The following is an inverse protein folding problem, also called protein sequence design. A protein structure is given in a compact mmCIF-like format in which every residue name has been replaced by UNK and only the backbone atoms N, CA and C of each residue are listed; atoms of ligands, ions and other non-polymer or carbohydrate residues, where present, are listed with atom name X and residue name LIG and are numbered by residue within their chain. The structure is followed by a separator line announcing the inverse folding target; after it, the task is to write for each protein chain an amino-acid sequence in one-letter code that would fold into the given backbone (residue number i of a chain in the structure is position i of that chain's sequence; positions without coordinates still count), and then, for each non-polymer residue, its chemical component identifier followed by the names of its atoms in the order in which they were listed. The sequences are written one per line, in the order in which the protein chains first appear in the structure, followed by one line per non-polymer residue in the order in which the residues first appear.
data_IF_188899304278
#
_entry.id   IF_188899304278
#
_cell.length_a   1.000
_cell.length_b   1.000
_cell.length_c   1.000
_cell.angle_alpha   90.00
_cell.angle_beta   90.00
_cell.angle_gamma   90.00
#
_symmetry.space_group_name_H-M   'P 1'
#
loop_
_entity.id
_entity.type
_entity.pdbx_description
1 polymer ?
#
# COMPACT_ATOMS: atom_id res chain seq x y z
N UNK A 1 3.22 4.15 9.48
CA UNK A 1 4.38 3.82 8.59
C UNK A 1 5.24 3.07 9.68
N UNK A 2 5.10 3.63 10.60
CA UNK A 2 6.44 3.51 11.81
C UNK A 2 7.29 2.73 12.14
N UNK A 3 6.62 1.63 12.33
CA UNK A 3 7.52 0.35 12.41
C UNK A 3 9.08 -0.29 11.17
N UNK A 4 8.13 0.01 10.00
CA UNK A 4 8.78 -0.11 9.01
C UNK A 4 10.19 1.01 8.75
N UNK A 5 9.66 2.40 9.00
CA UNK A 5 10.71 3.62 8.85
C UNK A 5 11.99 3.30 10.32
N UNK A 6 11.56 2.58 11.33
CA UNK A 6 12.60 1.90 12.19
C UNK A 6 13.75 1.35 11.90
N UNK A 7 13.28 -0.14 10.93
CA UNK A 7 14.39 -1.03 10.91
C UNK A 7 14.87 -1.67 9.41
N UNK A 8 13.99 -0.50 8.56
CA UNK A 8 14.09 -1.06 6.61
C UNK A 8 15.09 -0.18 6.29
N UNK A 9 15.71 -0.34 5.74
CA UNK A 9 16.52 0.27 4.62
C UNK A 9 15.78 1.30 3.30
N UNK A 10 14.67 0.44 2.59
CA UNK A 10 14.39 0.67 1.85
C UNK A 10 12.66 0.16 2.03
N UNK A 11 11.93 1.12 0.94
CA UNK A 11 10.44 0.44 1.13
C UNK A 11 10.39 0.40 0.02
N UNK A 12 9.12 -0.93 -0.03
CA UNK A 12 8.29 -1.42 -1.47
C UNK A 12 7.07 -1.25 -1.08
N UNK A 13 6.51 0.26 -1.38
CA UNK A 13 4.58 -0.27 -1.82
C UNK A 13 4.14 -0.74 -2.78
N UNK A 14 3.14 -1.51 -2.68
CA UNK A 14 2.98 -1.82 -3.18
C UNK A 14 0.91 -1.97 -3.30
N UNK A 15 0.63 -1.86 -4.94
CA UNK A 15 -1.32 -1.87 -4.44
C UNK A 15 -2.13 -1.89 -5.87
N UNK A 16 -2.74 -2.74 -5.56
CA UNK A 16 -3.42 -3.62 -7.19
C UNK A 16 -2.86 -4.25 -7.29
N UNK A 17 -1.66 -5.16 -6.54
CA UNK A 17 -0.67 -6.06 -7.41
C UNK A 17 0.38 -5.67 -7.78
N UNK A 18 0.83 -4.06 -8.06
CA UNK A 18 1.89 -3.51 -8.55
C UNK A 18 2.47 -2.80 -7.56
N UNK A 19 3.37 -2.51 -8.21
CA UNK A 19 4.88 -2.00 -7.21
C UNK A 19 3.98 -0.19 -7.45
N UNK A 20 4.18 0.33 -6.32
CA UNK A 20 3.36 2.05 -6.28
C UNK A 20 4.37 3.10 -6.35
N UNK A 21 6.08 2.12 -5.37
CA UNK A 21 7.00 2.78 -5.05
C UNK A 21 8.06 2.62 -4.94
N UNK A 22 9.41 1.86 -5.15
CA UNK A 22 10.38 1.89 -4.56
C UNK A 22 11.68 2.66 -4.10
N UNK A 23 11.44 3.23 -2.54
CA UNK A 23 12.36 3.74 -2.40
C UNK A 23 13.41 3.74 -1.00
N UNK A 24 14.44 4.61 -0.88
CA UNK A 24 15.52 4.56 0.60
C UNK A 24 14.24 5.08 1.75
N UNK A 25 14.80 4.58 2.66
CA UNK A 25 13.30 4.84 4.14
C UNK A 25 13.81 6.62 4.13
N UNK A 26 14.53 7.18 3.94
CA UNK A 26 15.06 9.04 4.30
C UNK A 26 14.20 9.64 3.06
N UNK A 27 13.75 8.58 2.20
CA UNK A 27 12.60 9.20 1.05
C UNK A 27 11.32 9.26 1.04
N UNK A 28 10.93 7.89 1.96
CA UNK A 28 9.77 7.78 2.12
C UNK A 28 8.66 8.87 2.51
N UNK A 29 7.88 10.02 1.52
CA UNK A 29 6.93 10.44 1.54
C UNK A 29 5.71 9.81 2.41
N UNK A 30 5.23 10.67 3.29
CA UNK A 30 3.50 10.40 4.06
C UNK A 30 2.66 10.83 2.68
N UNK A 31 2.55 11.09 1.52
CA UNK A 31 1.43 11.21 0.93
C UNK A 31 1.65 10.02 0.56
N UNK A 32 2.70 9.91 -0.24
CA UNK A 32 2.80 8.37 -1.11
C UNK A 32 2.24 7.14 0.14
N UNK A 33 2.58 7.02 0.99
CA UNK A 33 1.98 6.35 1.96
C UNK A 33 0.57 6.65 2.14
N UNK A 34 -0.25 7.90 2.23
CA UNK A 34 -1.51 8.28 2.21
C UNK A 34 -2.17 7.64 0.90
N UNK A 35 -1.76 7.28 -0.43
CA UNK A 35 -2.18 7.15 -1.15
C UNK A 35 -2.27 5.07 -0.92
N UNK A 36 -1.05 4.82 -0.68
CA UNK A 36 -1.09 3.60 -0.59
C UNK A 36 -2.41 3.19 0.11
N UNK A 37 -2.74 3.59 1.29
CA UNK A 37 -3.93 2.93 2.00
C UNK A 37 -5.45 3.78 2.04
N UNK A 38 -5.12 4.43 1.15
CA UNK A 38 -6.84 5.12 0.73
C UNK A 38 -7.35 3.87 0.56
N UNK A 39 -8.65 4.04 0.92
CA UNK A 39 -9.98 3.23 0.62
C UNK A 39 -9.96 3.20 -0.75
N UNK A 40 -10.32 2.48 -1.60
CA UNK A 40 -10.58 2.24 -3.63
C UNK A 40 -12.04 2.20 -3.07
N UNK A 41 -13.14 2.82 -3.14
CA UNK A 41 -14.29 1.95 -3.09
C UNK A 41 -14.48 0.49 -3.85
N UNK A 42 -15.05 -0.11 -3.26
CA UNK A 42 -15.36 -1.61 -3.37
C UNK A 42 -15.56 -1.39 -5.38
N UNK A 43 -14.96 -2.03 -6.31
CA UNK A 43 -15.20 -2.70 -7.47
C UNK A 43 -16.80 -2.93 -7.56
N UNK A 44 -17.67 -2.07 -7.88
CA UNK A 44 -19.19 -2.50 -7.85
C UNK A 44 -18.85 -3.80 -8.67
N UNK A 45 -19.50 -5.21 -7.74
CA UNK A 45 -20.03 -6.65 -8.60
C UNK A 45 -18.10 -7.49 -8.00
N UNK A 46 -17.36 -7.10 -7.53
CA UNK A 46 -16.56 -8.58 -6.80
C UNK A 46 -16.91 -8.42 -5.78
N UNK A 47 -17.76 -8.50 -5.21
CA UNK A 47 -18.33 -9.11 -4.11
C UNK A 47 -17.60 -10.71 -3.41
N UNK A 48 -17.49 -11.27 -2.44
CA UNK A 48 -17.14 -12.59 -2.22
C UNK A 48 -18.37 -13.17 -2.30
N UNK A 49 -18.30 -14.15 -3.56
CA UNK A 49 -19.46 -14.72 -3.06
C UNK A 49 -19.45 -15.93 -2.11
N UNK A 50 -19.93 -16.25 -1.10
CA UNK A 50 -19.66 -17.74 -0.40
C UNK A 50 -20.17 -18.76 -1.00
N UNK A 51 -19.71 -19.47 -1.44
CA UNK A 51 -20.26 -21.17 -1.82
C UNK A 51 -20.54 -21.29 -0.84
N UNK A 52 -22.00 -22.24 -0.78
CA UNK A 52 -22.46 -23.20 0.49
C UNK A 52 -21.79 -24.97 -0.81
#
# INVERSE_FOLDING_TARGET
PDLARRFARRIIGIRGGRIAFDVPTSELNDDATAELYREVEPIPGIGLRAVS
#
